data_IF_621946291154
#
_entry.id   IF_621946291154
#
_cell.length_a   1.000
_cell.length_b   1.000
_cell.length_c   1.000
_cell.angle_alpha   90.00
_cell.angle_beta   90.00
_cell.angle_gamma   90.00
#
_symmetry.space_group_name_H-M   'P 1'
#
loop_
_entity.id
_entity.type
_entity.pdbx_description
1 polymer ?
#
# COMPACT_ATOMS: atom_id res chain seq x y z
N UNK A 1 -28.60 64.37 0.42
CA UNK A 1 -28.40 62.59 0.47
C UNK A 1 -27.12 62.44 0.08
N UNK A 2 -26.45 61.30 1.04
CA UNK A 2 -25.48 61.39 1.01
C UNK A 2 -25.06 60.11 0.19
N UNK A 3 -24.43 59.79 -0.66
CA UNK A 3 -24.36 58.41 -1.29
C UNK A 3 -23.23 57.22 -0.67
N UNK A 4 -23.75 56.44 0.15
CA UNK A 4 -22.54 55.63 0.76
C UNK A 4 -21.39 54.91 -0.39
N UNK A 5 -20.94 55.46 -0.28
CA UNK A 5 -19.18 54.51 -1.05
C UNK A 5 -18.89 53.40 -0.39
N UNK A 6 -19.86 52.12 -0.60
CA UNK A 6 -19.40 51.00 0.30
C UNK A 6 -18.25 50.72 -0.47
N UNK A 7 -16.98 50.55 0.90
CA UNK A 7 -15.90 50.23 0.52
C UNK A 7 -15.30 49.18 -0.32
N UNK A 8 -15.42 49.61 -1.67
CA UNK A 8 -14.82 48.38 -2.32
C UNK A 8 -13.34 47.60 -2.06
N UNK A 9 -12.76 48.22 -1.32
CA UNK A 9 -11.49 47.70 -0.42
C UNK A 9 -11.50 46.29 0.72
N UNK A 10 -12.87 46.60 1.01
CA UNK A 10 -13.42 45.84 2.07
C UNK A 10 -13.72 44.46 1.90
N UNK A 11 -14.40 44.34 0.52
CA UNK A 11 -14.81 43.09 -0.35
C UNK A 11 -13.63 42.20 -1.24
N UNK A 12 -12.43 43.29 -1.26
CA UNK A 12 -11.17 42.94 -2.19
C UNK A 12 -10.70 42.20 -0.97
N UNK A 13 -10.51 42.61 0.07
CA UNK A 13 -9.80 41.82 1.63
C UNK A 13 -10.58 40.54 1.76
N UNK A 14 -11.38 40.34 1.91
CA UNK A 14 -12.71 39.28 2.47
C UNK A 14 -12.19 38.63 1.10
N UNK A 15 -11.92 38.08 0.18
CA UNK A 15 -11.89 37.70 -1.37
C UNK A 15 -10.41 36.88 -1.26
N UNK A 16 -9.41 37.82 -1.08
CA UNK A 16 -8.25 37.52 -0.35
C UNK A 16 -7.41 36.38 0.36
N UNK A 17 -8.37 36.41 1.92
CA UNK A 17 -8.74 35.94 2.98
C UNK A 17 -9.29 34.46 2.46
N UNK A 18 -9.77 34.37 2.11
CA UNK A 18 -10.85 33.15 1.51
C UNK A 18 -9.77 32.43 0.54
N UNK A 19 -9.29 32.94 -0.10
CA UNK A 19 -8.15 32.34 -1.05
C UNK A 19 -6.71 31.76 -0.17
N UNK A 20 -6.63 32.35 0.67
CA UNK A 20 -5.49 31.42 1.48
C UNK A 20 -6.09 30.52 2.18
N UNK A 21 -7.37 30.21 2.61
CA UNK A 21 -7.74 29.36 3.40
C UNK A 21 -7.82 28.26 2.74
N UNK A 22 -7.37 27.58 1.22
CA UNK A 22 -7.69 26.35 0.94
C UNK A 22 -6.61 25.87 0.52
N UNK A 23 -5.38 26.40 1.04
CA UNK A 23 -3.65 26.40 1.33
C UNK A 23 -3.23 25.85 2.37
N UNK A 24 -4.28 25.24 3.43
CA UNK A 24 -3.77 24.42 4.51
C UNK A 24 -4.34 23.24 4.84
N UNK A 25 -4.94 23.01 3.09
CA UNK A 25 -5.04 21.31 3.26
C UNK A 25 -4.05 20.53 3.36
N UNK A 26 -2.86 20.80 3.09
CA UNK A 26 -1.59 20.00 3.82
C UNK A 26 -1.66 19.44 4.33
N UNK A 27 -2.63 18.54 4.45
CA UNK A 27 -2.53 16.96 5.34
C UNK A 27 -0.50 16.69 5.40
N UNK A 28 0.20 17.25 6.56
CA UNK A 28 0.82 16.84 7.17
C UNK A 28 1.66 15.65 6.57
N UNK A 29 1.96 15.23 5.49
CA UNK A 29 1.83 13.67 4.88
C UNK A 29 3.64 13.46 5.50
N UNK A 30 3.47 12.26 6.76
CA UNK A 30 4.26 12.09 7.42
C UNK A 30 5.62 11.27 6.65
N UNK A 31 6.43 12.24 6.07
CA UNK A 31 7.83 11.85 5.17
C UNK A 31 8.70 10.92 6.43
N UNK A 32 8.48 9.84 6.35
CA UNK A 32 9.12 8.77 6.44
C UNK A 32 8.83 7.21 6.10
N UNK A 33 10.30 7.15 5.24
CA UNK A 33 10.50 5.38 4.71
C UNK A 33 9.92 4.21 5.32
N UNK A 34 9.12 4.32 6.21
CA UNK A 34 8.65 2.66 7.16
C UNK A 34 7.31 3.10 7.81
N UNK A 35 6.36 3.35 6.87
CA UNK A 35 4.85 3.65 7.75
C UNK A 35 4.18 2.45 6.78
N UNK A 36 4.53 1.37 6.83
CA UNK A 36 3.50 0.37 7.20
C UNK A 36 3.19 0.55 8.20
N UNK A 37 1.40 0.23 8.73
CA UNK A 37 1.03 -0.43 9.87
C UNK A 37 2.66 -1.22 10.77
N UNK A 38 2.70 -1.57 11.65
CA UNK A 38 3.46 -1.94 12.23
C UNK A 38 3.26 -3.69 12.76
N UNK A 39 3.33 -4.50 11.25
CA UNK A 39 2.88 -5.80 11.37
C UNK A 39 3.39 -6.13 12.64
N UNK A 40 2.62 -6.99 13.83
CA UNK A 40 2.70 -8.01 14.77
C UNK A 40 3.06 -9.22 14.15
N UNK A 41 4.51 -8.99 13.88
CA UNK A 41 5.15 -10.76 13.12
C UNK A 41 5.00 -11.81 13.75
N UNK A 42 5.14 -11.52 15.46
CA UNK A 42 5.06 -12.63 16.40
C UNK A 42 3.95 -13.42 16.34
N UNK A 43 2.91 -12.67 15.78
CA UNK A 43 1.03 -13.14 15.41
C UNK A 43 1.16 -13.74 14.45
N UNK A 44 1.70 -13.55 13.47
CA UNK A 44 0.96 -14.10 12.17
C UNK A 44 1.31 -15.66 12.42
N UNK A 45 1.22 -16.61 11.98
CA UNK A 45 0.64 -17.94 11.41
C UNK A 45 0.26 -18.70 10.57
N UNK A 46 -0.51 -17.73 9.98
CA UNK A 46 -1.16 -18.07 8.71
C UNK A 46 -0.36 -17.59 7.24
N UNK A 47 -0.03 -17.91 6.09
CA UNK A 47 0.04 -17.43 5.09
C UNK A 47 -1.08 -17.97 3.85
N UNK A 48 -1.70 -17.19 3.21
CA UNK A 48 -2.07 -17.59 2.15
C UNK A 48 -1.78 -17.07 1.38
N UNK A 49 -1.46 -18.14 -0.38
CA UNK A 49 -0.71 -17.36 -1.57
C UNK A 49 -2.13 -17.94 -2.66
N UNK A 50 -2.03 -16.92 -3.59
CA UNK A 50 -3.07 -16.79 -4.65
C UNK A 50 -2.13 -16.44 -5.64
N UNK A 51 -2.95 -17.39 -6.82
CA UNK A 51 -1.89 -17.12 -8.71
C UNK A 51 -3.02 -16.75 -9.51
N UNK A 52 -3.19 -15.63 -9.66
CA UNK A 52 -4.03 -14.85 -10.79
C UNK A 52 -5.61 -15.00 -10.23
N UNK A 53 -6.27 -16.02 -10.94
CA UNK A 53 -7.21 -15.81 -10.62
C UNK A 53 -7.93 -18.00 -10.25
N UNK A 54 -6.64 -18.37 -10.00
CA UNK A 54 -6.41 -19.59 -10.03
C UNK A 54 -6.57 -20.11 -8.40
N UNK A 55 -6.30 -21.36 -8.22
CA UNK A 55 -6.15 -21.68 -6.60
C UNK A 55 -5.38 -20.80 -5.71
N UNK A 56 -6.02 -20.95 -4.66
CA UNK A 56 -5.48 -20.70 -3.33
C UNK A 56 -4.79 -21.47 -2.16
N UNK A 57 -3.61 -21.49 -1.88
CA UNK A 57 -2.67 -22.23 -1.76
C UNK A 57 -2.48 -21.58 -0.06
N UNK A 58 -3.03 -22.36 1.38
CA UNK A 58 -2.63 -22.07 2.57
C UNK A 58 -1.39 -22.51 3.36
N UNK A 59 -0.67 -22.08 3.90
CA UNK A 59 0.61 -22.23 4.68
C UNK A 59 0.33 -22.01 6.08
N UNK A 60 1.10 -22.46 6.99
CA UNK A 60 1.15 -22.58 8.73
C UNK A 60 2.63 -22.88 8.78
N UNK A 61 3.55 -23.14 7.78
CA UNK A 61 4.87 -23.30 7.92
C UNK A 61 5.50 -22.23 8.68
N UNK A 62 6.15 -21.99 9.82
CA UNK A 62 6.55 -21.27 10.66
C UNK A 62 7.79 -20.59 10.09
N UNK A 63 8.55 -21.34 9.20
CA UNK A 63 10.07 -21.18 8.78
C UNK A 63 10.00 -20.26 7.85
N UNK A 64 8.54 -20.91 6.66
CA UNK A 64 8.31 -20.03 5.76
C UNK A 64 7.83 -19.08 5.58
N UNK A 65 7.29 -18.77 6.61
CA UNK A 65 6.47 -17.17 6.77
C UNK A 65 7.23 -16.66 7.70
N UNK A 66 8.48 -16.76 8.62
CA UNK A 66 9.58 -16.50 8.82
C UNK A 66 10.38 -15.63 7.87
N UNK A 67 11.01 -16.60 7.04
CA UNK A 67 11.53 -16.17 5.78
C UNK A 67 11.00 -14.58 4.84
N UNK A 68 9.52 -15.06 4.71
CA UNK A 68 8.63 -14.55 4.27
C UNK A 68 8.82 -12.72 4.78
N UNK A 69 8.96 -12.72 5.82
CA UNK A 69 8.88 -11.81 6.87
C UNK A 69 9.81 -11.02 6.83
N UNK A 70 10.85 -11.92 6.89
CA UNK A 70 12.21 -10.95 7.12
C UNK A 70 12.85 -10.77 5.38
N UNK A 71 12.42 -10.89 4.53
CA UNK A 71 12.44 -10.32 3.41
C UNK A 71 11.64 -9.40 3.15
N UNK A 72 10.50 -9.05 3.79
CA UNK A 72 9.77 -7.57 3.59
C UNK A 72 10.22 -6.61 4.36
N UNK A 73 10.93 -6.86 5.55
CA UNK A 73 11.75 -5.86 6.32
C UNK A 73 12.79 -5.27 5.27
N UNK A 74 13.70 -6.07 4.58
CA UNK A 74 14.94 -5.84 4.02
C UNK A 74 14.20 -5.13 2.32
N UNK A 75 12.71 -4.39 2.41
CA UNK A 75 12.01 -3.70 1.22
C UNK A 75 11.85 -2.25 1.95
N UNK A 76 12.30 -1.26 1.30
CA UNK A 76 12.29 0.07 1.20
C UNK A 76 10.54 0.03 0.37
N UNK A 77 9.58 0.93 1.05
CA UNK A 77 8.46 1.36 0.36
C UNK A 77 8.34 2.84 0.12
N UNK A 78 8.11 2.76 -1.04
CA UNK A 78 7.18 4.09 -1.16
C UNK A 78 5.73 4.20 -1.40
N UNK A 79 5.08 5.14 -0.58
CA UNK A 79 3.42 5.53 -0.98
C UNK A 79 3.21 5.71 -2.45
N UNK A 80 2.27 5.03 -2.58
CA UNK A 80 1.60 5.33 -4.00
C UNK A 80 0.60 6.29 -3.91
N UNK A 81 0.55 7.31 -5.52
CA UNK A 81 -0.12 8.46 -5.43
C UNK A 81 -1.47 7.71 -5.85
N UNK A 82 -2.72 8.31 -6.10
CA UNK A 82 -3.93 7.54 -6.85
C UNK A 82 -3.48 7.47 -8.53
N UNK A 83 -2.89 8.09 -8.67
CA UNK A 83 -2.27 8.32 -10.49
C UNK A 83 -1.70 6.70 -10.31
N UNK A 84 -0.68 6.55 -9.67
CA UNK A 84 0.09 5.27 -9.64
C UNK A 84 -0.46 4.49 -9.40
N UNK A 85 -1.42 4.21 -8.28
CA UNK A 85 -2.34 2.74 -8.30
C UNK A 85 -3.31 2.70 -9.68
N UNK A 86 -3.77 3.70 -9.87
CA UNK A 86 -4.20 3.48 -11.20
C UNK A 86 -3.53 2.68 -12.62
N UNK A 87 -2.36 3.49 -12.67
CA UNK A 87 -1.60 2.82 -14.02
C UNK A 87 -1.09 1.22 -13.48
N UNK A 88 -0.62 1.25 -12.09
CA UNK A 88 0.31 -0.33 -11.83
C UNK A 88 -1.10 -1.21 -11.80
N UNK A 89 -2.13 -0.70 -10.99
CA UNK A 89 -3.63 -2.01 -11.06
C UNK A 89 -4.00 -2.23 -11.98
N UNK A 90 -4.09 -1.42 -12.84
CA UNK A 90 -4.96 -1.37 -13.87
C UNK A 90 -6.49 -1.76 -13.50
N UNK A 91 -7.01 -1.07 -12.96
CA UNK A 91 -8.20 -1.69 -12.12
C UNK A 91 -8.00 -2.68 -11.52
N UNK A 92 -7.21 -3.19 -11.00
CA UNK A 92 -7.49 -4.53 -10.15
C UNK A 92 -7.09 -5.59 -11.41
N UNK A 93 -6.82 -5.01 -12.32
CA UNK A 93 -6.59 -6.58 -13.57
C UNK A 93 -5.33 -7.30 -13.15
N UNK A 94 -4.31 -6.34 -12.86
CA UNK A 94 -3.53 -6.85 -12.55
C UNK A 94 -3.04 -8.72 -10.91
N UNK A 95 -4.17 -7.94 -10.66
CA UNK A 95 -4.62 -9.70 -9.59
C UNK A 95 -4.79 -10.79 -10.64
N UNK A 96 -5.94 -10.85 -11.70
CA UNK A 96 -5.72 -11.62 -12.53
C UNK A 96 -5.09 -12.27 -13.30
N UNK A 97 -3.97 -11.92 -13.16
CA UNK A 97 -2.65 -12.21 -14.26
C UNK A 97 -1.83 -13.36 -13.53
N UNK A 98 -1.59 -14.07 -14.60
CA UNK A 98 -0.81 -15.27 -14.36
C UNK A 98 1.04 -15.00 -13.71
N UNK A 99 1.21 -13.93 -13.48
CA UNK A 99 2.32 -13.43 -12.83
C UNK A 99 2.47 -12.45 -11.89
N UNK A 100 0.86 -12.77 -11.23
CA UNK A 100 1.06 -11.95 -10.02
C UNK A 100 0.57 -13.29 -8.77
N UNK A 101 1.40 -13.06 -7.61
CA UNK A 101 1.09 -13.24 -6.74
C UNK A 101 0.51 -12.90 -5.54
N UNK A 102 -1.23 -13.03 -4.96
CA UNK A 102 -1.02 -12.21 -3.84
C UNK A 102 -1.12 -12.88 -2.42
N UNK A 103 -0.47 -12.32 -1.77
CA UNK A 103 0.23 -13.05 -0.11
C UNK A 103 -0.96 -12.18 1.00
N UNK A 104 -1.44 -12.92 1.76
CA UNK A 104 -2.22 -12.39 3.11
C UNK A 104 -1.61 -13.16 4.27
N UNK A 105 -1.24 -12.19 4.27
CA UNK A 105 -0.29 -12.43 6.36
C UNK A 105 -1.20 -12.93 7.53
N UNK A 106 -2.14 -13.49 7.78
CA UNK A 106 -2.61 -13.55 9.19
C UNK A 106 -2.73 -14.76 10.64
N UNK A 107 -3.19 -14.11 11.14
CA UNK A 107 -2.85 -14.40 13.04
C UNK A 107 -3.68 -16.19 13.27
N UNK A 108 -4.61 -16.47 12.03
CA UNK A 108 -5.39 -17.45 12.11
C UNK A 108 -5.72 -17.64 11.04
N UNK A 109 -6.03 -19.10 10.66
CA UNK A 109 -6.61 -19.69 9.24
C UNK A 109 -8.13 -19.21 8.70
N UNK A 110 -8.81 -18.73 9.98
CA UNK A 110 -10.16 -17.89 9.70
C UNK A 110 -9.85 -16.33 10.00
N UNK A 111 -8.50 -15.86 9.82
CA UNK A 111 -8.43 -14.66 10.66
C UNK A 111 -8.60 -13.78 9.52
N UNK A 112 -8.81 -12.13 10.19
CA UNK A 112 -8.44 -10.99 9.22
C UNK A 112 -7.32 -10.93 8.88
N UNK A 113 -6.72 -10.62 7.25
CA UNK A 113 -5.48 -10.15 6.78
C UNK A 113 -4.44 -9.07 7.44
N UNK A 114 -3.84 -9.39 8.04
CA UNK A 114 -2.87 -8.02 8.70
C UNK A 114 -2.04 -7.04 8.18
N UNK A 115 -1.62 -8.26 6.74
CA UNK A 115 -1.05 -7.12 5.59
C UNK A 115 -1.36 -8.52 4.43
N UNK A 116 -2.15 -7.61 2.76
CA UNK A 116 -2.24 -7.67 1.83
C UNK A 116 -0.87 -7.41 0.86
N UNK A 117 -0.41 -8.40 0.28
CA UNK A 117 0.97 -8.05 -0.69
C UNK A 117 0.71 -8.96 -1.97
N UNK A 118 0.80 -7.51 -3.12
CA UNK A 118 1.10 -8.04 -4.29
C UNK A 118 1.96 -8.40 -4.90
N UNK A 119 2.33 -9.47 -5.75
CA UNK A 119 4.10 -9.81 -5.87
C UNK A 119 3.34 -9.37 -7.64
N UNK A 120 3.60 -9.08 -8.43
CA UNK A 120 3.44 -8.48 -9.57
C UNK A 120 4.36 -9.48 -10.60
N UNK A 121 5.50 -9.20 -10.22
CA UNK A 121 6.66 -9.47 -10.86
C UNK A 121 8.00 -9.35 -10.05
N UNK A 122 9.15 -9.88 -10.70
CA UNK A 122 10.30 -10.07 -9.60
C UNK A 122 10.65 -8.87 -9.03
N UNK A 123 10.30 -7.96 -9.54
CA UNK A 123 10.51 -6.07 -9.17
C UNK A 123 9.76 -5.28 -8.81
N UNK A 124 8.52 -6.01 -8.83
CA UNK A 124 7.33 -4.97 -8.45
C UNK A 124 6.73 -5.84 -7.22
N UNK A 125 6.08 -5.66 -6.29
CA UNK A 125 5.49 -5.54 -5.02
C UNK A 125 4.52 -4.72 -4.25
N UNK A 126 3.47 -4.46 -4.19
CA UNK A 126 2.44 -3.67 -3.61
C UNK A 126 2.15 -4.45 -2.43
N UNK A 127 2.57 -2.88 -1.41
CA UNK A 127 1.52 -3.32 -0.18
C UNK A 127 0.48 -2.60 0.05
N UNK A 128 -0.75 -3.33 0.42
CA UNK A 128 -1.71 -2.56 1.32
C UNK A 128 -1.74 -2.15 2.78
N UNK A 129 -1.80 -0.87 2.86
CA UNK A 129 -1.78 -0.34 4.44
C UNK A 129 -3.64 -0.52 4.88
N UNK A 130 -3.40 -1.95 5.63
CA UNK A 130 -3.99 -2.51 6.82
C UNK A 130 -5.08 -1.21 7.84
N UNK A 131 -4.32 -0.34 7.91
CA UNK A 131 -5.05 0.76 8.72
C UNK A 131 -5.98 1.18 7.66
N UNK A 132 -6.34 1.42 6.20
CA UNK A 132 -7.04 1.92 5.50
C UNK A 132 -7.50 0.94 4.65
N UNK A 133 -7.51 -0.76 4.09
CA UNK A 133 -8.35 -1.13 4.23
C UNK A 133 -9.87 -1.18 4.31
N UNK A 134 -10.20 -0.91 5.26
CA UNK A 134 -11.72 -1.10 5.74
C UNK A 134 -11.87 0.75 5.46
N UNK A 135 -11.27 1.42 4.96
CA UNK A 135 -12.15 2.60 4.89
C UNK A 135 -12.16 2.92 3.40
N UNK A 136 -13.07 4.25 3.02
CA UNK A 136 -13.23 4.24 1.31
C UNK A 136 -12.16 3.99 0.82
N UNK A 137 -10.75 3.97 0.55
CA UNK A 137 -9.61 4.11 -0.11
C UNK A 137 -8.53 3.17 0.77
N UNK A 138 -7.94 2.16 0.36
CA UNK A 138 -6.86 1.14 1.01
C UNK A 138 -5.80 2.19 0.34
N UNK A 139 -5.00 2.64 0.89
CA UNK A 139 -3.63 3.71 0.71
C UNK A 139 -2.51 2.18 0.51
N UNK A 140 -1.86 2.44 -1.08
CA UNK A 140 -1.42 1.65 -1.16
C UNK A 140 0.28 1.99 -0.95
N UNK A 141 1.28 1.31 -1.03
CA UNK A 141 2.86 1.15 -1.13
C UNK A 141 3.44 0.26 -2.31
N UNK A 142 4.45 0.69 -3.02
CA UNK A 142 5.42 0.32 -3.57
C UNK A 142 7.30 -0.20 -3.31
N UNK A 143 7.31 -1.02 -3.59
CA UNK A 143 8.78 -1.22 -3.29
C UNK A 143 9.79 0.35 -3.79
N UNK A 144 10.68 0.42 -3.48
CA UNK A 144 11.58 1.39 -4.05
C UNK A 144 12.68 0.73 -5.10
N UNK A 145 13.20 0.99 -5.70
CA UNK A 145 14.40 0.13 -6.82
C UNK A 145 15.62 0.28 -6.49
N UNK A 146 15.91 0.22 -5.49
CA UNK A 146 17.31 0.27 -4.30
C UNK A 146 17.07 -1.26 -4.24
N UNK A 147 19.13 -1.78 -4.57
CA UNK A 147 19.21 -3.04 -4.64
C UNK A 147 18.75 -3.94 -3.74
N UNK A 148 18.38 -3.58 -2.51
CA UNK A 148 18.19 -4.17 -1.40
C UNK A 148 16.54 -4.30 -1.70
N UNK A 149 15.79 -3.88 -2.01
CA UNK A 149 14.41 -3.85 -2.30
C UNK A 149 14.65 -4.66 -2.96
N UNK A 150 15.43 -4.50 -4.41
CA UNK A 150 14.62 -5.46 -5.91
C UNK A 150 15.02 -7.05 -4.80
N UNK A 151 16.04 -7.09 -4.44
CA UNK A 151 16.57 -8.54 -4.01
C UNK A 151 15.91 -9.20 -3.51
N UNK A 152 14.95 -8.42 -2.25
CA UNK A 152 13.85 -8.95 -1.48
C UNK A 152 12.80 -9.23 -2.52
N UNK A 153 12.62 -8.48 -3.20
CA UNK A 153 11.32 -8.81 -3.75
C UNK A 153 11.50 -9.96 -4.85
N UNK A 154 12.36 -10.21 -5.39
CA UNK A 154 12.58 -10.94 -6.34
C UNK A 154 12.87 -12.69 -5.38
N UNK A 155 12.84 -12.25 -4.31
CA UNK A 155 13.39 -13.53 -3.02
C UNK A 155 11.97 -13.91 -2.99
N UNK A 156 11.01 -13.03 -2.77
CA UNK A 156 9.38 -12.80 -2.56
C UNK A 156 9.08 -13.54 -3.57
N UNK A 157 9.08 -13.36 -4.83
CA UNK A 157 8.60 -13.79 -5.46
C UNK A 157 8.91 -15.14 -6.13
N UNK A 158 9.94 -15.81 -5.95
CA UNK A 158 10.76 -17.22 -5.84
C UNK A 158 10.15 -17.58 -4.87
N UNK A 159 9.74 -17.25 -3.72
CA UNK A 159 9.01 -18.24 -2.79
C UNK A 159 7.69 -18.49 -3.01
N UNK A 160 7.12 -17.58 -3.49
CA UNK A 160 5.64 -17.40 -4.00
C UNK A 160 5.64 -18.70 -4.65
N UNK A 161 5.97 -18.23 -6.40
CA UNK A 161 6.63 -19.22 -7.02
C UNK A 161 6.54 -20.78 -6.81
N UNK A 162 7.69 -20.89 -5.60
CA UNK A 162 7.66 -22.10 -5.65
C UNK A 162 6.76 -23.09 -4.83
N UNK A 163 5.89 -21.94 -4.01
CA UNK A 163 4.83 -22.54 -3.33
C UNK A 163 3.62 -23.09 -3.97
N UNK A 164 3.46 -22.28 -5.23
CA UNK A 164 2.24 -22.69 -5.85
C UNK A 164 2.66 -23.79 -6.95
N UNK A 165 3.45 -24.06 -7.32
CA UNK A 165 3.92 -25.53 -8.03
C UNK A 165 3.25 -26.46 -7.15
#
# INVERSE_FOLDING_TARGET
MKKKMINCSLLLVMVIILSIIQFTGCSQEKSSANQIALLDKNKISVMSISHGNSVTKEFSDKEQIEILLDHLDGIKFSKMSIKQEEEVLDKGKVFNMDTTYVIQLMENKQGISKADIAVISEKELILADSETMESTRTVSYMNQSDDSSLNAVKEIYSLAKKAME
#
